data_IF_511651731695
#
_entry.id   IF_511651731695
#
_cell.length_a   1.000
_cell.length_b   1.000
_cell.length_c   1.000
_cell.angle_alpha   90.00
_cell.angle_beta   90.00
_cell.angle_gamma   90.00
#
_symmetry.space_group_name_H-M   'P 1'
#
loop_
_entity.id
_entity.type
_entity.pdbx_description
1 polymer ?
#
# COMPACT_ATOMS: atom_id res chain seq x y z
N UNK A 1 -8.61 -4.67 -11.00
CA UNK A 1 -7.18 -5.16 -10.11
C UNK A 1 -6.63 -3.98 -9.17
N UNK A 2 -6.40 -4.24 -8.29
CA UNK A 2 -5.88 -2.82 -6.79
C UNK A 2 -6.38 -3.12 -5.56
N UNK A 3 -6.45 -2.52 -5.21
CA UNK A 3 -6.98 -2.56 -3.08
C UNK A 3 -8.59 -2.39 -3.16
N UNK A 4 -9.08 -3.41 -2.65
CA UNK A 4 -10.34 -3.85 -2.02
C UNK A 4 -10.17 -3.88 -0.46
N UNK A 5 -11.67 -3.58 -0.50
CA UNK A 5 -12.22 -3.65 1.22
C UNK A 5 -11.78 -4.55 2.16
N UNK A 6 -11.18 -4.61 3.02
CA UNK A 6 -10.64 -5.75 4.00
C UNK A 6 -8.78 -5.93 3.49
N UNK A 7 -8.50 -4.99 2.79
CA UNK A 7 -7.05 -5.23 3.00
C UNK A 7 -6.47 -4.59 3.71
N UNK A 8 -5.73 -5.13 4.56
CA UNK A 8 -4.42 -4.73 5.67
C UNK A 8 -3.14 -4.02 5.00
N UNK A 9 -2.86 -2.91 4.74
CA UNK A 9 -1.82 -2.77 4.06
C UNK A 9 -0.48 -2.64 5.15
N UNK A 10 0.43 -3.22 4.73
CA UNK A 10 2.07 -3.61 5.28
C UNK A 10 2.91 -2.63 5.22
N UNK A 11 3.19 -2.42 3.74
CA UNK A 11 3.91 -1.62 3.10
C UNK A 11 3.34 -0.54 2.18
N UNK A 12 4.23 -0.22 1.81
CA UNK A 12 4.27 1.19 0.44
C UNK A 12 5.74 0.83 -0.06
N UNK A 13 5.82 0.43 -1.21
CA UNK A 13 7.53 -0.12 -1.42
C UNK A 13 8.05 -0.48 -0.74
N UNK A 14 9.30 -0.08 -0.10
CA UNK A 14 9.78 -0.65 0.95
C UNK A 14 9.87 -0.04 2.39
N UNK A 15 8.91 0.67 2.60
CA UNK A 15 8.34 1.22 3.71
C UNK A 15 7.85 1.07 4.30
N UNK A 16 7.92 0.56 5.42
CA UNK A 16 6.42 -0.20 6.47
C UNK A 16 5.62 0.91 6.76
N UNK A 17 4.58 0.52 6.76
CA UNK A 17 2.93 1.33 6.90
C UNK A 17 2.53 1.08 8.72
N UNK A 18 2.41 1.58 9.67
CA UNK A 18 1.56 1.69 10.97
C UNK A 18 0.43 1.49 11.08
N UNK A 19 -0.20 2.78 9.96
CA UNK A 19 -1.61 3.50 9.90
C UNK A 19 -1.71 4.14 8.88
N UNK A 20 -3.00 4.76 8.83
CA UNK A 20 -3.53 6.06 7.60
C UNK A 20 -2.70 6.70 7.89
N UNK A 21 -2.20 7.82 9.28
CA UNK A 21 -1.49 8.86 8.86
C UNK A 21 -0.55 8.58 8.11
N UNK A 22 0.34 8.00 8.77
CA UNK A 22 1.96 7.63 7.90
C UNK A 22 1.80 6.87 6.84
N UNK A 23 0.61 6.41 6.60
CA UNK A 23 0.28 5.55 4.48
C UNK A 23 -0.07 6.78 3.97
N UNK A 24 0.03 8.21 4.36
CA UNK A 24 -1.06 9.00 3.70
C UNK A 24 0.58 9.76 3.51
N UNK A 25 1.35 9.75 4.21
CA UNK A 25 2.38 10.88 4.32
C UNK A 25 3.45 9.69 3.11
N UNK A 26 3.67 8.65 3.34
CA UNK A 26 4.41 8.05 2.27
C UNK A 26 3.77 7.77 1.07
N UNK A 27 2.54 7.41 1.10
CA UNK A 27 2.35 7.62 -0.55
C UNK A 27 2.25 9.22 -0.92
N UNK A 28 2.51 10.30 -0.45
CA UNK A 28 2.79 11.28 -0.74
C UNK A 28 4.28 12.12 -1.40
N UNK A 29 5.06 11.14 -0.50
CA UNK A 29 6.62 11.09 -1.08
C UNK A 29 6.58 10.80 -2.65
N UNK A 30 5.57 9.64 -2.78
CA UNK A 30 6.05 9.03 -4.15
C UNK A 30 5.77 9.88 -5.49
N UNK A 31 5.34 11.19 -5.33
CA UNK A 31 5.10 11.87 -6.06
C UNK A 31 3.90 11.72 -7.33
N UNK A 32 3.27 10.74 -7.51
CA UNK A 32 2.11 10.01 -8.25
C UNK A 32 2.74 8.96 -9.37
N UNK A 33 3.84 8.23 -8.62
CA UNK A 33 4.49 7.61 -9.55
C UNK A 33 3.77 6.18 -8.97
N UNK A 34 3.82 5.49 -10.09
CA UNK A 34 3.64 3.75 -9.41
C UNK A 34 4.30 2.93 -8.53
N UNK A 35 3.51 2.55 -7.73
CA UNK A 35 4.08 2.33 -6.28
C UNK A 35 3.60 0.97 -5.86
N UNK A 36 3.99 -0.28 -5.68
CA UNK A 36 3.71 -1.66 -5.44
C UNK A 36 3.12 -1.51 -3.58
N UNK A 37 2.47 -1.96 -3.58
CA UNK A 37 1.83 -2.12 -1.97
C UNK A 37 1.97 -3.46 -1.44
N UNK A 38 2.78 -3.70 -0.48
CA UNK A 38 2.01 -5.39 0.25
C UNK A 38 0.87 -5.33 0.99
N UNK A 39 0.30 -5.91 0.84
CA UNK A 39 -1.26 -6.24 1.61
C UNK A 39 -1.69 -7.62 2.06
N UNK A 40 -2.07 -7.77 3.93
CA UNK A 40 -3.17 -9.09 3.63
C UNK A 40 -4.51 -8.66 3.12
N UNK A 41 -4.49 -9.76 1.88
CA UNK A 41 -6.19 -9.94 1.74
C UNK A 41 -6.73 -11.33 1.49
N UNK A 42 -7.76 -11.88 3.12
CA UNK A 42 -7.88 -12.85 3.19
C UNK A 42 -7.03 -14.11 3.96
N UNK A 43 -6.13 -13.40 4.41
CA UNK A 43 -4.84 -13.93 5.48
C UNK A 43 -3.88 -14.36 4.43
N UNK A 44 -3.88 -13.89 3.13
CA UNK A 44 -2.58 -13.98 2.36
C UNK A 44 -1.62 -12.51 2.39
N UNK A 45 -0.53 -13.08 2.03
CA UNK A 45 0.15 -11.77 1.28
C UNK A 45 0.11 -11.73 0.34
N UNK A 46 0.02 -10.54 -0.44
CA UNK A 46 -0.26 -10.30 -1.74
C UNK A 46 0.32 -8.94 -2.50
N UNK A 47 1.05 -8.49 -3.38
CA UNK A 47 1.45 -7.05 -4.02
C UNK A 47 0.19 -6.57 -4.77
N UNK A 48 -0.07 -5.47 -5.01
CA UNK A 48 -0.93 -4.57 -5.46
C UNK A 48 0.15 -3.41 -6.07
N UNK A 49 -0.40 -3.31 -7.08
CA UNK A 49 0.27 -1.93 -8.03
C UNK A 49 -0.98 -0.82 -7.88
N UNK A 50 -0.36 0.35 -7.39
CA UNK A 50 -1.24 1.52 -7.70
C UNK A 50 -0.54 2.50 -8.48
N UNK A 51 -1.31 2.67 -9.47
CA UNK A 51 -1.10 4.23 -10.38
C UNK A 51 -1.64 5.54 -10.14
N UNK A 52 -1.25 6.42 -10.33
CA UNK A 52 -1.76 7.37 -10.44
C UNK A 52 -3.19 7.42 -11.01
#
# INVERSE_FOLDING_TARGET
MGLKRGDMILTVGDEKVHGAANFKETIAKQEGRAVTLRVIREGKEIEVVLAP
#
